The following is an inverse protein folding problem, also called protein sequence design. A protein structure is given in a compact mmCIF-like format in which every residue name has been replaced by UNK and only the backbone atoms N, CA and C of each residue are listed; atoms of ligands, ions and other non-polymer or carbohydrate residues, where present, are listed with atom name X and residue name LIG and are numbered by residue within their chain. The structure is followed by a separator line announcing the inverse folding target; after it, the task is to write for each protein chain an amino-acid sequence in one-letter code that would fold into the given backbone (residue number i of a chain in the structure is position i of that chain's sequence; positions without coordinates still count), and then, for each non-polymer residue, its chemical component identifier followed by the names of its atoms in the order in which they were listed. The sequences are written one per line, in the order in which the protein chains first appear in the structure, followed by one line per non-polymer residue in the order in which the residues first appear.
data_IF_250408374277
#
_entry.id   IF_250408374277
#
_cell.length_a   1.000
_cell.length_b   1.000
_cell.length_c   1.000
_cell.angle_alpha   90.00
_cell.angle_beta   90.00
_cell.angle_gamma   90.00
#
_symmetry.space_group_name_H-M   'P 1'
#
loop_
_entity.id
_entity.type
_entity.pdbx_description
1 polymer ?
#
# COMPACT_ATOMS: atom_id res chain seq x y z
N UNK A 1 3.14 4.10 -18.49
CA UNK A 1 2.41 4.03 -17.41
C UNK A 1 1.78 6.01 -17.06
N UNK A 2 0.73 6.28 -16.89
CA UNK A 2 0.10 7.93 -16.93
C UNK A 2 0.48 7.80 -15.58
N UNK A 3 1.10 8.98 -14.96
CA UNK A 3 1.12 9.72 -13.96
C UNK A 3 0.85 10.81 -13.85
N UNK A 4 -0.26 10.85 -13.11
CA UNK A 4 -1.12 12.21 -12.88
C UNK A 4 -0.60 13.19 -11.61
N UNK A 5 -0.38 14.04 -11.44
CA UNK A 5 0.43 14.68 -10.46
C UNK A 5 -0.78 15.89 -9.62
N UNK A 6 -1.36 15.64 -8.60
CA UNK A 6 -1.85 17.06 -8.11
C UNK A 6 -1.01 17.63 -7.17
N UNK A 7 -1.41 18.88 -6.75
CA UNK A 7 -0.75 18.98 -5.18
C UNK A 7 -0.72 21.01 -4.80
N UNK A 8 -0.11 21.36 -3.79
CA UNK A 8 -0.47 22.35 -3.47
C UNK A 8 0.59 23.86 -3.94
N UNK A 9 0.21 24.78 -4.14
CA UNK A 9 0.97 25.66 -4.63
C UNK A 9 2.42 25.71 -3.82
N UNK A 10 3.75 25.76 -4.68
CA UNK A 10 4.51 25.54 -4.25
C UNK A 10 5.13 23.90 -3.30
N UNK A 11 4.94 23.05 -3.57
CA UNK A 11 5.16 21.87 -2.89
C UNK A 11 5.81 21.26 -3.57
N UNK A 12 6.70 21.52 -5.15
CA UNK A 12 7.50 21.00 -5.81
C UNK A 12 6.72 20.12 -6.75
N UNK A 13 5.16 20.24 -6.95
CA UNK A 13 4.73 18.91 -7.90
C UNK A 13 5.35 19.45 -9.60
N UNK A 14 5.49 20.57 -9.92
CA UNK A 14 5.89 20.80 -11.41
C UNK A 14 7.97 19.97 -11.47
N UNK A 15 8.60 19.86 -10.32
CA UNK A 15 9.90 19.62 -10.13
C UNK A 15 9.40 18.40 -9.85
N UNK A 16 8.55 17.30 -9.85
CA UNK A 16 8.44 16.63 -9.73
C UNK A 16 8.28 15.42 -10.99
N UNK A 17 7.23 16.75 -11.90
CA UNK A 17 6.76 16.00 -13.20
C UNK A 17 8.07 16.23 -14.22
N UNK A 18 9.29 17.43 -13.90
CA UNK A 18 10.14 17.84 -14.58
C UNK A 18 11.07 16.35 -14.58
N UNK A 19 11.22 15.87 -13.09
CA UNK A 19 12.43 15.05 -12.47
C UNK A 19 11.69 13.45 -13.34
N UNK A 20 10.34 13.09 -13.55
CA UNK A 20 9.72 12.41 -14.46
C UNK A 20 10.26 12.43 -15.98
N UNK A 21 9.79 13.75 -16.63
CA UNK A 21 10.54 14.11 -17.99
C UNK A 21 12.30 13.69 -18.07
N UNK A 22 12.93 13.48 -17.35
CA UNK A 22 13.95 13.25 -17.26
C UNK A 22 13.76 12.31 -17.05
N UNK A 23 13.40 11.42 -16.57
CA UNK A 23 13.31 9.96 -16.94
C UNK A 23 12.60 8.80 -18.53
N UNK A 24 12.49 9.73 -18.82
CA UNK A 24 11.93 9.81 -20.18
C UNK A 24 9.93 9.74 -20.30
N UNK A 25 9.44 10.52 -19.42
CA UNK A 25 7.91 10.33 -19.34
C UNK A 25 7.56 11.75 -20.55
N UNK A 26 6.71 11.83 -21.22
CA UNK A 26 6.21 12.69 -22.08
C UNK A 26 5.22 13.55 -21.55
N UNK A 27 5.72 14.82 -20.83
CA UNK A 27 4.77 15.70 -20.51
C UNK A 27 3.24 16.05 -21.09
N UNK A 28 2.22 15.66 -20.73
CA UNK A 28 1.05 16.75 -21.45
C UNK A 28 0.93 17.82 -20.57
N UNK A 29 0.33 18.35 -21.22
CA UNK A 29 -0.27 19.84 -21.36
C UNK A 29 -1.79 20.17 -21.76
N UNK A 30 -2.51 21.08 -21.24
CA UNK A 30 -3.61 21.62 -21.95
C UNK A 30 -3.24 23.26 -21.69
N UNK A 31 -3.18 22.85 -23.32
CA UNK A 31 -1.80 24.78 -24.03
C UNK A 31 -1.11 25.18 -22.88
N UNK A 32 -0.39 25.58 -23.76
CA UNK A 32 0.77 26.27 -22.76
C UNK A 32 2.46 26.14 -24.27
N UNK A 33 3.47 27.15 -24.04
CA UNK A 33 4.38 27.36 -25.03
C UNK A 33 5.76 26.14 -24.43
N UNK A 34 5.32 25.48 -23.80
CA UNK A 34 6.31 24.28 -23.48
C UNK A 34 6.22 23.28 -24.78
N UNK A 35 7.13 22.54 -24.92
CA UNK A 35 7.61 21.42 -25.65
C UNK A 35 6.39 20.18 -25.37
N UNK A 36 5.69 20.45 -24.63
CA UNK A 36 5.06 18.96 -24.31
C UNK A 36 4.05 18.75 -25.23
N UNK A 37 3.17 17.59 -25.16
CA UNK A 37 2.27 17.01 -25.71
C UNK A 37 0.82 18.02 -25.36
N UNK A 38 -0.17 18.61 -26.22
CA UNK A 38 -1.17 19.34 -26.17
C UNK A 38 -2.38 18.74 -26.52
N UNK A 39 -3.52 18.96 -25.84
CA UNK A 39 -4.63 18.89 -26.18
C UNK A 39 -5.50 19.74 -25.80
N UNK A 40 -7.15 19.68 -26.46
CA UNK A 40 -7.57 20.51 -26.08
C UNK A 40 -8.71 20.15 -25.36
N UNK A 41 -9.11 19.16 -25.32
CA UNK A 41 -10.11 18.88 -24.61
C UNK A 41 -9.35 17.30 -23.84
N UNK A 42 -10.39 16.94 -22.81
CA UNK A 42 -10.21 15.80 -22.03
C UNK A 42 -10.19 14.79 -22.51
N UNK A 43 -11.12 14.70 -23.45
CA UNK A 43 -11.56 13.27 -23.94
C UNK A 43 -10.43 12.70 -25.16
N UNK A 44 -9.69 14.28 -25.90
CA UNK A 44 -8.31 13.52 -26.80
C UNK A 44 -7.55 13.61 -26.39
N UNK A 45 -7.30 13.84 -25.25
CA UNK A 45 -5.99 13.30 -24.38
C UNK A 45 -6.30 12.01 -23.82
N UNK A 46 -7.32 12.09 -23.46
CA UNK A 46 -7.91 10.27 -23.14
C UNK A 46 -7.94 9.29 -24.20
N UNK A 47 -8.30 9.58 -25.43
CA UNK A 47 -8.16 8.68 -26.24
C UNK A 47 -6.40 8.39 -26.99
N UNK A 48 -6.13 9.72 -26.96
CA UNK A 48 -4.53 9.36 -27.03
C UNK A 48 -3.78 8.54 -25.90
N UNK A 49 -3.96 8.96 -24.98
CA UNK A 49 -3.76 8.05 -23.97
C UNK A 49 -3.56 6.64 -23.98
N UNK A 50 -4.90 6.44 -24.28
CA UNK A 50 -5.65 5.11 -24.18
C UNK A 50 -4.94 4.00 -25.63
N UNK A 51 -4.53 5.06 -26.49
CA UNK A 51 -4.05 4.16 -27.41
C UNK A 51 -2.26 3.71 -27.80
N UNK A 52 -2.16 5.01 -26.77
CA UNK A 52 -0.81 4.77 -26.76
C UNK A 52 -0.20 4.23 -25.31
N UNK A 53 -1.05 3.82 -24.25
CA UNK A 53 -1.05 3.07 -22.93
C UNK A 53 0.83 2.58 -22.75
N UNK A 54 1.59 1.86 -23.85
CA UNK A 54 2.69 1.27 -23.35
C UNK A 54 3.67 2.56 -23.29
N UNK A 55 3.25 3.79 -23.88
CA UNK A 55 4.36 4.55 -23.15
C UNK A 55 4.44 5.42 -21.97
N UNK A 56 4.93 6.57 -22.09
CA UNK A 56 5.47 7.39 -20.18
C UNK A 56 4.50 8.28 -20.35
N UNK A 57 3.50 8.76 -19.78
CA UNK A 57 3.03 10.45 -19.87
C UNK A 57 3.07 10.61 -18.53
N UNK A 58 3.50 12.09 -18.37
CA UNK A 58 2.64 12.71 -17.12
C UNK A 58 2.69 13.97 -17.01
N UNK A 59 1.35 14.31 -16.17
CA UNK A 59 0.89 15.46 -16.23
C UNK A 59 -0.04 15.95 -14.87
N UNK A 60 0.03 17.28 -15.00
CA UNK A 60 -0.49 17.86 -13.94
C UNK A 60 -2.14 17.71 -13.56
N UNK A 61 -2.64 17.44 -12.59
CA UNK A 61 -4.07 17.54 -12.02
C UNK A 61 -4.34 18.79 -11.61
N UNK A 62 -5.04 19.47 -11.74
CA UNK A 62 -5.85 20.89 -11.64
C UNK A 62 -7.56 20.70 -11.54
N UNK A 63 -7.64 19.34 -11.99
CA UNK A 63 -9.19 19.68 -12.08
C UNK A 63 -9.86 17.86 -11.38
N UNK A 64 -11.39 17.81 -11.10
CA UNK A 64 -11.82 16.77 -10.65
C UNK A 64 -12.01 16.10 -11.69
N UNK A 65 -12.61 16.50 -12.73
CA UNK A 65 -13.42 15.92 -13.97
C UNK A 65 -12.68 14.88 -14.57
N UNK A 66 -11.50 15.57 -15.13
CA UNK A 66 -10.11 14.39 -15.74
C UNK A 66 -9.53 13.50 -14.63
N UNK A 67 -9.18 14.08 -13.43
CA UNK A 67 -8.81 12.59 -12.29
C UNK A 67 -10.09 11.45 -12.77
N UNK A 68 -11.39 11.54 -12.48
CA UNK A 68 -11.88 10.61 -12.44
C UNK A 68 -12.44 9.86 -14.11
N UNK A 69 -11.97 11.03 -15.28
CA UNK A 69 -11.96 10.13 -16.30
C UNK A 69 -10.02 9.46 -16.49
N UNK A 70 -9.44 9.80 -15.74
CA UNK A 70 -7.91 8.68 -15.49
C UNK A 70 -7.78 7.77 -15.00
N UNK A 71 -8.49 8.02 -13.63
CA UNK A 71 -8.97 6.83 -12.87
C UNK A 71 -9.28 5.38 -13.15
N UNK A 72 -10.94 5.65 -14.19
CA UNK A 72 -10.85 3.96 -14.65
C UNK A 72 -9.81 3.65 -15.57
N UNK A 73 -8.57 4.10 -15.46
CA UNK A 73 -7.50 3.71 -16.55
C UNK A 73 -6.87 2.69 -15.37
N UNK A 74 -6.37 1.44 -15.99
CA UNK A 74 -5.79 0.95 -15.29
C UNK A 74 -4.08 0.81 -15.11
N UNK A 75 -3.81 1.74 -16.13
CA UNK A 75 -2.27 2.24 -16.51
C UNK A 75 -1.68 3.40 -14.98
N UNK A 76 -3.42 4.05 -14.86
CA UNK A 76 -3.23 5.66 -14.39
C UNK A 76 -2.71 5.49 -12.87
N UNK A 77 -2.40 6.28 -12.57
CA UNK A 77 -1.26 6.39 -11.12
C UNK A 77 -1.59 7.88 -10.96
N UNK A 78 -2.15 8.14 -9.82
CA UNK A 78 -2.16 9.14 -8.98
C UNK A 78 -1.57 9.72 -8.24
N UNK A 79 -0.63 10.86 -8.07
CA UNK A 79 0.36 10.93 -7.06
C UNK A 79 -0.32 12.74 -6.32
N UNK A 80 -0.21 12.87 -5.34
CA UNK A 80 -0.43 13.81 -4.65
C UNK A 80 0.65 14.51 -3.59
N UNK A 81 1.18 15.93 -3.78
CA UNK A 81 2.49 16.79 -3.64
C UNK A 81 2.23 17.46 -3.07
N UNK A 82 2.30 17.66 -1.81
CA UNK A 82 1.99 18.42 -0.37
C UNK A 82 3.46 19.41 0.30
N UNK A 83 3.51 20.11 0.83
CA UNK A 83 4.22 20.45 1.79
C UNK A 83 4.62 21.41 3.07
N UNK A 84 5.10 21.66 3.88
CA UNK A 84 4.60 22.41 4.88
C UNK A 84 4.63 23.88 4.48
N UNK A 85 3.61 24.64 4.99
CA UNK A 85 3.14 26.11 4.57
C UNK A 85 4.33 27.19 4.27
N UNK A 86 4.92 26.89 5.78
CA UNK A 86 6.31 27.70 5.41
C UNK A 86 7.37 27.49 4.40
N UNK A 87 7.31 26.54 4.13
CA UNK A 87 8.89 25.69 3.10
C UNK A 87 7.85 25.96 2.29
N UNK A 88 6.62 25.90 1.56
CA UNK A 88 5.84 26.19 0.54
C UNK A 88 6.04 28.08 0.18
N UNK A 89 5.85 28.74 1.17
CA UNK A 89 5.89 30.19 1.05
C UNK A 89 7.18 30.83 0.48
N UNK A 90 8.00 30.20 1.58
CA UNK A 90 9.66 30.43 1.03
C UNK A 90 10.01 30.12 -0.04
N UNK A 91 9.79 28.88 -0.88
CA UNK A 91 10.32 28.74 -2.18
C UNK A 91 9.48 29.89 -3.30
N UNK A 92 8.56 30.33 -2.85
CA UNK A 92 7.30 31.32 -3.75
C UNK A 92 8.31 33.30 -3.25
N UNK A 93 8.20 34.07 -4.50
CA UNK A 93 8.49 35.34 -4.45
C UNK A 93 7.41 36.44 -4.59
N UNK A 94 6.05 35.69 -4.77
CA UNK A 94 4.99 36.59 -5.47
C UNK A 94 3.96 36.95 -4.91
N UNK A 95 3.97 36.60 -3.76
CA UNK A 95 2.96 36.51 -3.06
C UNK A 95 3.11 37.04 -1.36
N UNK A 96 2.51 38.08 -0.60
CA UNK A 96 2.76 38.06 1.12
C UNK A 96 2.11 36.56 2.01
N UNK A 97 2.43 36.80 2.62
CA UNK A 97 2.12 35.15 3.30
C UNK A 97 0.33 35.37 3.71
N UNK A 98 -0.24 36.78 3.64
CA UNK A 98 -1.56 36.56 3.91
C UNK A 98 -1.67 36.06 2.97
N UNK A 99 -1.94 36.73 1.50
CA UNK A 99 -2.20 36.18 0.50
C UNK A 99 -1.99 34.75 -0.22
N UNK A 100 -0.78 34.64 0.14
CA UNK A 100 -0.42 33.35 -0.10
C UNK A 100 -1.38 32.08 1.01
N UNK A 101 -1.68 32.59 2.02
CA UNK A 101 -2.64 31.84 3.02
C UNK A 101 -4.14 31.81 2.32
N UNK A 102 -4.45 32.24 1.94
CA UNK A 102 -6.11 33.12 1.38
C UNK A 102 -5.83 32.35 -0.03
N UNK A 103 -4.87 32.19 -0.83
CA UNK A 103 -5.15 31.63 -2.19
C UNK A 103 -4.88 29.99 -1.78
N UNK A 104 -3.73 29.50 -0.93
CA UNK A 104 -4.30 28.28 -0.19
C UNK A 104 -5.43 27.78 -0.43
N UNK A 105 -6.43 28.74 1.03
CA UNK A 105 -7.34 28.04 1.18
C UNK A 105 -8.43 28.04 0.34
N UNK A 106 -8.48 29.05 -0.80
CA UNK A 106 -9.15 28.89 -1.97
C UNK A 106 -9.27 27.99 -2.54
N UNK A 107 -7.89 27.42 -3.07
CA UNK A 107 -7.33 26.39 -3.75
C UNK A 107 -7.96 24.86 -3.34
N UNK A 108 -7.40 24.74 -1.74
CA UNK A 108 -7.83 23.58 -0.78
C UNK A 108 -9.04 23.38 -1.31
N UNK A 109 -10.27 24.66 -0.74
CA UNK A 109 -11.47 23.97 -0.10
C UNK A 109 -12.72 25.08 -1.49
N UNK A 110 -11.84 25.31 -2.28
CA UNK A 110 -13.04 25.88 -3.78
C UNK A 110 -13.99 24.74 -3.89
N UNK A 111 -15.20 25.09 -3.69
CA UNK A 111 -16.77 24.45 -3.98
C UNK A 111 -16.96 23.97 -5.13
N UNK A 112 -16.37 24.28 -6.03
CA UNK A 112 -16.99 23.66 -7.68
C UNK A 112 -15.72 22.40 -7.68
N UNK A 113 -14.31 22.77 -7.44
CA UNK A 113 -13.18 21.85 -7.11
C UNK A 113 -12.15 21.65 -6.77
N UNK A 114 -12.58 21.11 -4.99
CA UNK A 114 -11.62 21.23 -4.23
C UNK A 114 -10.59 20.32 -4.00
N UNK A 115 -9.48 21.27 -4.11
CA UNK A 115 -8.04 20.19 -4.64
C UNK A 115 -7.93 19.09 -3.64
N UNK A 116 -8.01 19.82 -2.00
CA UNK A 116 -8.09 18.55 -1.20
C UNK A 116 -8.82 17.24 -1.71
N UNK A 117 -9.84 17.24 -2.12
CA UNK A 117 -10.48 16.05 -2.95
C UNK A 117 -9.95 15.54 -3.59
N UNK A 118 -9.72 16.13 -4.45
CA UNK A 118 -8.27 15.24 -5.48
C UNK A 118 -6.95 14.90 -4.54
N UNK A 119 -6.36 15.31 -4.26
CA UNK A 119 -5.67 15.07 -3.20
C UNK A 119 -5.37 13.65 -2.49
N UNK A 120 -6.69 13.86 -1.74
CA UNK A 120 -6.95 12.68 -0.84
C UNK A 120 -7.54 11.27 -1.73
N UNK A 121 -7.59 11.38 -3.01
CA UNK A 121 -7.93 10.07 -3.43
C UNK A 121 -6.30 9.57 -4.28
N UNK A 122 -5.44 10.34 -4.03
CA UNK A 122 -3.91 9.69 -4.56
C UNK A 122 -3.95 8.46 -4.28
N UNK A 123 -3.36 7.46 -4.78
CA UNK A 123 -2.60 6.67 -4.36
C UNK A 123 -0.97 6.42 -4.15
N UNK A 124 -0.51 7.74 -3.95
CA UNK A 124 1.07 8.17 -3.54
C UNK A 124 0.77 9.29 -2.77
N UNK A 125 1.16 9.31 -1.54
CA UNK A 125 1.00 10.81 -1.29
C UNK A 125 2.57 11.24 -0.37
N UNK A 126 2.94 12.44 -1.09
CA UNK A 126 4.16 13.06 -0.87
C UNK A 126 4.33 14.08 -0.20
N UNK A 127 4.75 13.97 1.15
CA UNK A 127 5.03 15.52 1.68
C UNK A 127 6.66 15.58 1.32
N UNK A 128 6.50 16.61 0.62
CA UNK A 128 7.83 17.01 0.49
C UNK A 128 8.28 18.34 1.25
N UNK A 129 9.28 17.64 2.44
CA UNK A 129 10.04 18.83 3.09
C UNK A 129 11.87 19.23 2.69
N UNK A 130 11.97 18.76 1.78
CA UNK A 130 13.31 19.05 1.19
C UNK A 130 13.40 20.48 1.09
N UNK A 131 14.67 21.18 0.82
CA UNK A 131 14.87 22.81 1.63
C UNK A 131 15.28 22.63 -0.22
N UNK A 132 15.96 21.38 -0.78
CA UNK A 132 16.80 21.84 -2.16
C UNK A 132 15.98 21.00 -3.31
N UNK A 133 16.01 21.34 -4.42
CA UNK A 133 15.62 20.54 -5.58
C UNK A 133 16.47 19.01 -5.56
N UNK A 134 17.54 19.25 -5.73
CA UNK A 134 18.73 18.19 -5.89
C UNK A 134 17.60 16.88 -4.44
N UNK A 135 18.06 17.74 -2.83
CA UNK A 135 17.30 16.82 -2.11
C UNK A 135 15.51 16.06 -2.70
N UNK A 136 14.98 16.70 -3.23
CA UNK A 136 13.42 16.10 -3.47
C UNK A 136 13.88 14.90 -4.84
N UNK A 137 14.65 15.11 -5.54
CA UNK A 137 14.89 14.15 -6.63
C UNK A 137 15.58 13.08 -5.53
N UNK A 138 16.60 13.38 -5.11
CA UNK A 138 17.22 11.95 -4.62
C UNK A 138 15.97 11.04 -4.17
N UNK A 139 15.27 11.81 -2.54
CA UNK A 139 14.17 11.47 -2.34
C UNK A 139 13.00 10.76 -3.19
N UNK A 140 12.76 11.54 -4.55
CA UNK A 140 11.52 10.29 -5.36
C UNK A 140 12.45 10.04 -5.60
N UNK A 141 13.42 9.50 -6.53
CA UNK A 141 14.39 8.51 -6.67
C UNK A 141 14.56 7.11 -5.39
N UNK A 142 14.40 7.39 -4.56
CA UNK A 142 14.06 6.10 -3.34
C UNK A 142 12.65 6.27 -3.29
N UNK A 143 11.48 6.75 -3.65
CA UNK A 143 10.16 5.89 -4.39
C UNK A 143 9.89 4.96 -4.66
N UNK A 144 10.58 5.06 -6.12
CA UNK A 144 11.13 4.25 -6.85
C UNK A 144 9.27 4.25 -7.31
N UNK A 145 8.77 5.57 -7.71
CA UNK A 145 7.57 6.11 -8.38
C UNK A 145 7.06 4.56 -9.73
N UNK A 146 8.21 3.98 -10.44
CA UNK A 146 7.99 3.30 -11.88
C UNK A 146 8.13 1.96 -10.99
N UNK A 147 7.87 1.93 -9.93
CA UNK A 147 7.58 0.15 -9.57
C UNK A 147 6.67 0.11 -10.33
N UNK A 148 6.03 -1.30 -11.48
CA UNK A 148 4.73 -1.23 -11.73
C UNK A 148 3.57 -2.16 -10.77
N UNK A 149 4.58 -2.71 -9.80
CA UNK A 149 3.28 -3.33 -8.57
C UNK A 149 2.58 -2.08 -8.20
N UNK A 150 2.81 -0.73 -8.12
CA UNK A 150 1.53 0.25 -8.09
C UNK A 150 0.56 0.00 -8.61
N UNK A 151 0.65 0.03 -9.89
CA UNK A 151 -0.53 -0.04 -10.91
C UNK A 151 -1.43 -1.40 -10.66
N UNK A 152 -0.26 -2.63 -10.76
CA UNK A 152 -0.88 -3.81 -10.93
C UNK A 152 -0.38 -4.95 -9.76
N UNK A 153 -0.71 -5.35 -8.42
CA UNK A 153 0.17 -5.71 -7.51
C UNK A 153 0.75 -6.68 -8.46
N UNK A 154 1.72 -7.59 -7.45
CA UNK A 154 2.67 -8.70 -7.53
C UNK A 154 1.59 -9.60 -7.29
N UNK A 155 1.55 -10.98 -6.81
CA UNK A 155 1.16 -11.82 -6.48
C UNK A 155 1.05 -11.59 -5.25
N UNK A 156 2.31 -11.37 -4.52
CA UNK A 156 2.44 -11.05 -3.25
C UNK A 156 1.86 -10.39 -2.62
N UNK A 157 1.98 -8.99 -2.98
CA UNK A 157 1.13 -7.79 -2.60
C UNK A 157 -0.33 -8.02 -2.71
N UNK A 158 -0.82 -8.78 -3.40
CA UNK A 158 -2.25 -8.88 -3.63
C UNK A 158 -2.42 -10.16 -2.20
N UNK A 159 -1.90 -10.87 -2.24
CA UNK A 159 -2.09 -12.25 -1.21
C UNK A 159 -1.66 -11.26 -0.22
N UNK A 160 -0.70 -10.69 0.04
CA UNK A 160 -0.20 -9.98 1.50
C UNK A 160 -1.73 -8.88 2.04
N UNK A 161 -2.00 -8.35 0.95
CA UNK A 161 -3.07 -7.52 1.07
C UNK A 161 -4.62 -7.94 1.09
N UNK A 162 -5.07 -9.60 0.67
CA UNK A 162 -6.24 -10.14 1.30
C UNK A 162 -5.69 -10.62 2.91
N UNK A 163 -4.63 -11.12 3.15
CA UNK A 163 -4.01 -11.54 4.46
C UNK A 163 -4.03 -10.52 5.72
N UNK A 164 -4.13 -9.11 4.93
CA UNK A 164 -4.18 -7.87 6.33
C UNK A 164 -5.99 -7.61 5.84
N UNK A 165 -6.32 -7.73 5.00
CA UNK A 165 -7.94 -7.77 4.90
C UNK A 165 -8.41 -8.70 5.67
N UNK A 166 -8.47 -10.04 5.52
CA UNK A 166 -8.61 -11.15 6.70
C UNK A 166 -8.76 -10.84 8.40
N UNK A 167 -7.49 -10.12 8.39
CA UNK A 167 -7.41 -9.71 9.43
C UNK A 167 -7.92 -8.54 10.43
N UNK A 168 -8.94 -7.36 9.79
CA UNK A 168 -8.99 -6.86 10.05
C UNK A 168 -10.68 -7.39 10.65
N UNK A 169 -11.15 -9.00 10.18
CA UNK A 169 -12.23 -9.78 11.44
C UNK A 169 -11.28 -10.27 12.46
N UNK A 170 -10.20 -9.76 13.03
CA UNK A 170 -10.16 -10.78 14.09
C UNK A 170 -10.53 -9.83 15.38
N UNK A 171 -11.13 -11.33 16.04
CA UNK A 171 -11.84 -10.99 17.31
C UNK A 171 -10.37 -10.53 18.66
N UNK A 172 -9.23 -11.41 18.39
CA UNK A 172 -8.42 -11.21 19.43
C UNK A 172 -8.10 -9.43 20.01
N UNK A 173 -7.86 -9.17 21.08
CA UNK A 173 -7.73 -7.92 21.69
C UNK A 173 -6.45 -7.80 21.90
N UNK A 174 -5.29 -8.50 21.27
CA UNK A 174 -3.71 -8.34 21.06
C UNK A 174 -3.15 -8.31 20.38
N UNK A 175 -3.60 -8.74 18.81
CA UNK A 175 -3.31 -8.59 17.41
C UNK A 175 -4.11 -8.85 16.59
N UNK A 176 -4.12 -8.04 15.50
CA UNK A 176 -4.89 -8.93 14.51
C UNK A 176 -3.76 -9.32 13.11
N UNK A 177 -4.10 -11.06 13.47
CA UNK A 177 -3.21 -11.69 12.25
C UNK A 177 -4.28 -12.75 11.44
N UNK A 178 -3.72 -12.03 10.02
CA UNK A 178 -4.47 -12.38 8.77
C UNK A 178 -3.59 -13.46 7.74
N UNK A 179 -4.21 -14.80 7.64
CA UNK A 179 -3.57 -15.64 6.56
C UNK A 179 -4.51 -16.04 5.71
N UNK A 180 -3.83 -16.52 3.88
CA UNK A 180 -4.48 -16.93 3.07
C UNK A 180 -3.13 -17.67 2.88
N UNK A 181 -3.76 -19.14 2.44
CA UNK A 181 -3.22 -20.25 1.55
C UNK A 181 -3.54 -20.04 0.13
N UNK A 182 -2.39 -19.92 -0.75
CA UNK A 182 -2.48 -20.03 -1.86
C UNK A 182 -2.75 -21.18 -2.73
N UNK A 183 -2.69 -21.87 -3.93
CA UNK A 183 -2.38 -22.73 -4.77
C UNK A 183 -2.75 -22.00 -6.07
N UNK A 184 -1.85 -22.42 -6.99
CA UNK A 184 -1.82 -21.95 -8.44
C UNK A 184 -2.06 -20.56 -8.77
N UNK A 185 -2.04 -19.50 -7.97
CA UNK A 185 -2.68 -18.30 -7.70
C UNK A 185 -4.32 -18.45 -7.47
N UNK A 186 -4.56 -19.13 -7.01
CA UNK A 186 -5.86 -19.06 -6.29
C UNK A 186 -6.20 -19.71 -4.86
N UNK A 187 -6.86 -18.43 -4.08
CA UNK A 187 -7.15 -18.50 -2.62
C UNK A 187 -7.71 -19.58 -2.29
N UNK A 188 -7.03 -20.56 -1.67
CA UNK A 188 -7.75 -21.96 -1.18
C UNK A 188 -8.72 -21.66 0.19
N UNK A 189 -7.97 -20.94 1.21
CA UNK A 189 -8.54 -20.65 2.07
C UNK A 189 -8.00 -19.21 3.10
N UNK A 190 -9.00 -18.48 3.95
CA UNK A 190 -8.25 -17.27 4.59
C UNK A 190 -8.40 -17.88 6.21
N UNK A 191 -7.69 -17.01 6.95
CA UNK A 191 -7.66 -17.26 8.43
C UNK A 191 -7.56 -16.21 8.81
N UNK A 192 -7.93 -15.91 10.16
CA UNK A 192 -7.73 -14.36 11.56
C UNK A 192 -7.58 -15.34 12.65
N UNK A 193 -6.94 -14.33 13.71
CA UNK A 193 -6.77 -15.08 14.75
C UNK A 193 -8.33 -14.56 15.77
N UNK A 194 -8.68 -15.92 16.47
CA UNK A 194 -9.77 -15.69 17.26
C UNK A 194 -9.87 -16.39 18.19
N UNK A 195 -11.35 -16.70 18.89
CA UNK A 195 -11.98 -17.93 19.90
C UNK A 195 -12.44 -18.26 19.12
N UNK A 196 -12.19 -19.71 19.05
CA UNK A 196 -13.11 -21.35 18.84
C UNK A 196 -14.38 -20.66 17.99
N UNK A 197 -15.26 -21.13 17.26
CA UNK A 197 -16.58 -20.55 16.32
C UNK A 197 -17.84 -21.04 17.52
N UNK A 198 -18.93 -20.37 17.91
CA UNK A 198 -19.92 -20.70 19.05
C UNK A 198 -19.52 -19.83 20.54
N UNK A 199 -18.27 -19.70 20.72
CA UNK A 199 -17.61 -19.08 21.79
C UNK A 199 -17.70 -17.65 21.89
N UNK A 200 -17.69 -16.95 23.32
CA UNK A 200 -17.55 -15.45 23.15
C UNK A 200 -16.56 -14.87 22.61
N UNK A 201 -16.46 -13.63 21.86
CA UNK A 201 -15.41 -13.26 21.07
C UNK A 201 -14.24 -13.01 22.01
N UNK A 202 -13.15 -12.64 21.80
CA UNK A 202 -12.06 -13.15 22.78
C UNK A 202 -11.84 -10.84 23.01
N UNK A 203 -12.18 -10.18 21.87
CA UNK A 203 -12.29 -8.30 22.37
C UNK A 203 -13.85 -8.36 23.25
N UNK A 204 -14.72 -8.94 23.09
CA UNK A 204 -15.76 -9.57 24.42
C UNK A 204 -15.41 -10.11 25.84
N UNK A 205 -14.61 -10.55 26.00
CA UNK A 205 -13.85 -11.47 27.13
C UNK A 205 -13.90 -13.03 27.35
N UNK A 206 -13.82 -13.48 25.86
CA UNK A 206 -13.61 -14.68 25.70
C UNK A 206 -13.09 -15.76 25.68
N UNK A 207 -11.14 -14.74 26.09
CA UNK A 207 -10.17 -15.28 26.42
C UNK A 207 -9.71 -14.53 27.89
N UNK A 208 -9.80 -15.66 28.57
CA UNK A 208 -9.15 -15.16 30.00
C UNK A 208 -7.89 -14.64 30.16
N UNK A 209 -7.01 -15.29 29.20
CA UNK A 209 -5.26 -15.14 29.57
C UNK A 209 -5.39 -13.96 28.31
N UNK A 210 -6.35 -13.60 27.57
CA UNK A 210 -5.89 -12.59 26.45
C UNK A 210 -6.35 -11.20 27.60
N UNK A 211 -7.44 -11.24 28.36
CA UNK A 211 -8.32 -10.62 29.06
C UNK A 211 -7.26 -9.95 30.62
N UNK A 212 -6.29 -10.36 31.03
CA UNK A 212 -5.90 -10.51 32.23
C UNK A 212 -4.16 -9.60 31.87
N UNK A 213 -4.30 -8.99 30.93
CA UNK A 213 -3.22 -7.75 30.93
C UNK A 213 -1.97 -8.68 31.27
N UNK A 214 -1.43 -10.16 31.47
CA UNK A 214 -0.30 -10.44 31.36
C UNK A 214 0.47 -10.10 29.76
N UNK A 215 1.87 -9.99 29.65
CA UNK A 215 2.47 -9.46 28.91
C UNK A 215 2.66 -10.64 27.61
N UNK A 216 3.30 -9.78 26.63
CA UNK A 216 3.17 -11.09 25.39
C UNK A 216 4.18 -12.14 25.52
N UNK A 217 3.46 -13.52 25.21
CA UNK A 217 4.14 -14.97 25.56
C UNK A 217 3.83 -15.48 26.63
N UNK A 218 3.30 -14.79 27.80
CA UNK A 218 2.65 -15.76 28.79
C UNK A 218 2.06 -16.44 29.00
N UNK A 219 1.74 -17.69 29.59
CA UNK A 219 0.74 -18.84 29.65
C UNK A 219 0.09 -18.91 28.45
N UNK A 220 0.62 -19.27 27.32
CA UNK A 220 0.19 -19.19 25.77
C UNK A 220 -0.74 -20.57 25.97
N UNK A 221 -0.26 -21.47 27.27
CA UNK A 221 -1.12 -22.73 26.51
C UNK A 221 -2.78 -22.80 27.15
N UNK A 222 -2.64 -21.62 28.03
CA UNK A 222 -4.91 -21.27 28.28
C UNK A 222 -4.95 -19.97 27.15
N UNK A 223 -4.07 -19.92 26.04
CA UNK A 223 -5.48 -19.24 25.40
C UNK A 223 -6.21 -19.89 24.65
N UNK A 224 -7.28 -19.50 24.72
CA UNK A 224 -8.59 -20.02 23.83
C UNK A 224 -8.25 -19.69 22.14
N UNK A 225 -7.72 -18.23 21.96
CA UNK A 225 -7.28 -17.91 20.55
C UNK A 225 -6.38 -18.70 19.91
N UNK A 226 -7.88 -19.39 18.40
CA UNK A 226 -6.85 -19.84 17.78
C UNK A 226 -5.92 -18.62 16.64
N UNK A 227 -4.43 -19.00 16.05
CA UNK A 227 -3.83 -18.19 14.87
C UNK A 227 -4.47 -18.12 13.50
N UNK A 228 -4.48 -17.39 12.93
CA UNK A 228 -5.31 -17.25 11.65
C UNK A 228 -4.38 -18.29 11.12
N UNK A 229 -3.08 -18.70 11.16
CA UNK A 229 -2.72 -19.97 10.26
C UNK A 229 -2.96 -21.50 10.19
N UNK A 230 -3.33 -21.49 11.35
CA UNK A 230 -4.48 -22.91 12.47
C UNK A 230 -5.65 -22.54 11.40
N UNK A 231 -6.39 -21.57 11.49
CA UNK A 231 -7.83 -21.27 11.22
C UNK A 231 -7.35 -21.39 9.21
N UNK A 232 -6.87 -20.92 9.07
CA UNK A 232 -6.89 -21.31 7.59
C UNK A 232 -6.33 -22.96 6.98
N UNK A 233 -5.62 -23.57 8.12
CA UNK A 233 -4.94 -24.89 7.64
C UNK A 233 -6.52 -25.75 8.05
N UNK A 234 -6.90 -25.37 9.50
CA UNK A 234 -8.18 -26.11 9.04
C UNK A 234 -9.47 -25.88 8.45
N UNK A 235 -9.32 -24.81 7.66
CA UNK A 235 -10.44 -24.35 6.52
C UNK A 235 -9.88 -25.20 5.49
N UNK A 236 -8.46 -24.87 4.86
CA UNK A 236 -8.44 -25.43 4.05
C UNK A 236 -8.43 -27.53 4.00
N UNK A 237 -7.61 -27.77 4.97
CA UNK A 237 -7.50 -29.28 4.65
C UNK A 237 -6.66 -29.42 4.23
N UNK A 238 -5.53 -31.27 4.21
CA UNK A 238 -4.78 -31.64 3.67
C UNK A 238 -5.03 -31.83 1.98
N UNK A 239 -5.85 -31.98 1.50
CA UNK A 239 -6.09 -32.09 -0.02
C UNK A 239 -6.25 -31.24 -0.69
N UNK A 240 -6.84 -29.96 -0.01
CA UNK A 240 -6.76 -28.58 -1.01
C UNK A 240 -5.56 -28.00 -0.92
N UNK A 241 -4.71 -28.18 0.65
CA UNK A 241 -3.08 -28.00 -0.10
C UNK A 241 -2.77 -28.26 -1.03
N UNK A 242 -2.41 -29.43 -0.96
CA UNK A 242 -1.38 -30.48 -2.23
C UNK A 242 -0.29 -29.89 -2.07
N UNK A 243 0.29 -30.02 -3.26
CA UNK A 243 2.26 -30.37 -3.40
C UNK A 243 2.65 -28.52 -3.67
N UNK A 244 1.69 -27.74 -3.71
CA UNK A 244 2.62 -26.54 -4.23
C UNK A 244 2.05 -25.12 -3.94
N UNK A 245 1.41 -25.40 -2.61
CA UNK A 245 0.77 -24.67 -1.85
C UNK A 245 1.55 -23.20 -0.90
N UNK A 246 1.53 -21.96 -1.33
CA UNK A 246 2.22 -21.04 -0.62
C UNK A 246 1.23 -20.51 0.34
N UNK A 247 1.83 -20.35 1.89
CA UNK A 247 0.66 -19.36 3.16
C UNK A 247 1.54 -18.36 3.52
N UNK A 248 0.49 -16.72 3.03
CA UNK A 248 1.15 -15.77 3.20
C UNK A 248 -0.17 -15.04 4.76
N UNK A 249 1.00 -14.18 5.69
CA UNK A 249 0.41 -14.61 6.64
C UNK A 249 1.29 -12.52 6.76
N UNK A 250 0.07 -12.06 7.75
CA UNK A 250 0.92 -10.71 8.09
C UNK A 250 1.73 -11.04 9.36
N UNK A 251 2.00 -11.27 9.53
CA UNK A 251 3.47 -11.32 11.29
C UNK A 251 3.72 -13.38 10.89
N UNK A 252 5.15 -12.84 11.06
CA UNK A 252 6.20 -14.26 10.97
C UNK A 252 5.02 -15.65 12.11
N UNK A 253 5.21 -16.43 11.37
CA UNK A 253 4.46 -17.54 12.49
C UNK A 253 5.06 -18.08 13.27
N UNK A 254 4.03 -18.54 14.68
CA UNK A 254 5.00 -18.65 15.65
C UNK A 254 5.27 -20.51 15.87
N UNK A 255 6.01 -20.72 16.40
CA UNK A 255 6.54 -22.36 16.49
C UNK A 255 5.74 -23.06 16.30
N UNK A 256 4.38 -23.26 17.21
CA UNK A 256 3.21 -24.37 16.99
C UNK A 256 2.80 -24.10 15.81
N UNK A 257 2.59 -23.05 15.02
CA UNK A 257 1.88 -22.95 13.48
C UNK A 257 2.88 -23.46 12.77
N UNK A 258 4.02 -23.33 13.15
CA UNK A 258 5.38 -23.38 11.97
C UNK A 258 4.87 -25.17 12.00
N UNK A 259 5.05 -25.85 13.22
CA UNK A 259 5.12 -27.54 13.16
C UNK A 259 3.62 -28.29 11.99
N UNK A 260 2.67 -27.21 12.47
CA UNK A 260 1.59 -27.56 11.52
C UNK A 260 1.36 -27.15 10.01
N UNK A 261 2.09 -26.07 10.12
CA UNK A 261 2.30 -25.85 8.36
C UNK A 261 3.08 -26.49 7.53
N UNK A 262 4.44 -27.20 8.48
CA UNK A 262 5.04 -28.28 7.87
C UNK A 262 4.42 -29.41 7.73
N UNK A 263 3.40 -30.07 8.91
CA UNK A 263 2.70 -31.42 8.57
C UNK A 263 1.58 -30.90 7.44
N UNK A 264 1.18 -29.90 7.06
CA UNK A 264 -0.11 -29.70 6.17
C UNK A 264 0.08 -30.32 5.06
N UNK A 265 2.01 -29.71 4.48
CA UNK A 265 2.66 -29.62 3.43
C UNK A 265 2.54 -28.76 2.50
N UNK A 266 2.66 -27.09 3.25
CA UNK A 266 2.76 -26.26 2.53
C UNK A 266 4.41 -26.17 2.44
N UNK A 267 4.63 -25.56 0.93
CA UNK A 267 5.96 -25.42 0.45
C UNK A 267 7.06 -24.27 0.49
N UNK A 268 6.03 -22.82 0.88
CA UNK A 268 6.52 -21.68 1.07
C UNK A 268 5.65 -20.40 2.26
N UNK A 269 6.38 -19.99 2.45
CA UNK A 269 5.94 -19.31 3.92
C UNK A 269 5.95 -17.74 3.57
N UNK A 270 5.34 -17.09 3.16
CA UNK A 270 5.71 -15.65 2.67
C UNK A 270 5.12 -14.84 4.05
N UNK A 271 5.78 -13.90 4.82
CA UNK A 271 5.19 -13.09 5.81
C UNK A 271 5.84 -11.64 6.02
N UNK A 272 4.97 -10.84 6.23
CA UNK A 272 4.96 -9.37 6.51
C UNK A 272 5.77 -8.47 7.94
N UNK A 273 5.37 -9.04 9.07
CA UNK A 273 6.28 -8.43 10.61
C UNK A 273 6.95 -9.63 10.51
N UNK A 274 8.52 -9.33 11.32
CA UNK A 274 8.59 -10.55 12.14
C UNK A 274 7.75 -10.54 13.84
N UNK A 275 8.35 -11.97 14.06
CA UNK A 275 7.55 -11.70 15.76
C UNK A 275 8.99 -12.43 16.36
N UNK A 276 8.78 -12.06 17.55
CA UNK A 276 9.91 -12.61 19.08
C UNK A 276 10.19 -13.93 18.99
N UNK A 277 10.15 -15.33 18.37
CA UNK A 277 9.63 -15.94 18.39
C UNK A 277 10.71 -17.00 16.23
N UNK A 278 11.35 -15.79 16.43
CA UNK A 278 11.61 -16.41 14.51
C UNK A 278 12.33 -17.46 14.70
N UNK A 279 13.77 -17.28 15.44
CA UNK A 279 14.77 -18.92 15.58
C UNK A 279 14.52 -19.82 15.29
N UNK A 280 13.65 -20.44 16.27
CA UNK A 280 12.43 -21.57 16.20
C UNK A 280 12.27 -22.07 15.24
N UNK A 281 11.35 -21.12 14.39
CA UNK A 281 10.15 -21.06 13.62
C UNK A 281 11.41 -21.59 12.10
N UNK A 282 12.25 -20.31 11.97
CA UNK A 282 12.80 -21.08 10.70
C UNK A 282 13.67 -22.03 11.25
N UNK A 283 13.76 -22.46 12.31
CA UNK A 283 14.90 -23.96 12.51
C UNK A 283 13.83 -24.78 11.60
N UNK A 284 12.41 -24.91 11.97
CA UNK A 284 11.62 -26.25 12.20
C UNK A 284 11.29 -26.15 10.03
N UNK A 285 10.68 -24.71 9.81
CA UNK A 285 10.85 -24.93 8.56
C UNK A 285 12.04 -24.93 7.45
N UNK A 286 13.00 -24.57 7.85
CA UNK A 286 14.40 -24.78 7.01
C UNK A 286 14.49 -26.65 6.67
N UNK A 287 14.67 -27.18 8.54
CA UNK A 287 14.40 -28.81 8.25
C UNK A 287 13.46 -29.14 7.52
N UNK A 288 12.31 -28.58 6.99
CA UNK A 288 11.36 -29.02 6.30
C UNK A 288 11.50 -28.98 5.00
N UNK A 289 12.42 -28.31 4.60
CA UNK A 289 12.32 -27.56 3.28
C UNK A 289 11.58 -26.88 3.07
N UNK A 290 11.09 -25.60 3.77
CA UNK A 290 9.96 -24.92 3.68
C UNK A 290 10.67 -23.65 2.98
N UNK A 291 10.13 -22.91 2.14
CA UNK A 291 10.58 -21.74 1.77
C UNK A 291 10.28 -20.38 3.04
N UNK A 292 11.34 -19.78 3.74
CA UNK A 292 10.46 -18.71 4.69
C UNK A 292 10.81 -17.34 3.88
N UNK A 293 10.05 -16.24 3.65
CA UNK A 293 10.73 -15.42 3.37
C UNK A 293 9.62 -13.84 3.82
N UNK A 294 10.84 -13.07 3.87
CA UNK A 294 9.86 -11.68 4.29
C UNK A 294 9.48 -11.15 2.94
N UNK A 295 8.34 -10.52 3.19
CA UNK A 295 7.62 -9.62 1.74
C UNK A 295 8.11 -7.99 2.69
N UNK A 296 8.45 -7.76 1.70
CA UNK A 296 8.76 -5.86 1.82
C UNK A 296 8.45 -5.17 0.54
N UNK A 297 6.98 -4.52 1.97
CA UNK A 297 6.28 -3.87 0.31
C UNK A 297 6.91 -2.30 -0.21
N UNK A 298 6.32 -1.90 -1.20
CA UNK A 298 6.93 -0.64 -1.53
C UNK A 298 6.44 0.30 -1.08
N UNK A 299 7.21 1.44 -0.96
CA UNK A 299 7.16 2.70 0.06
C UNK A 299 6.07 3.72 -0.18
N UNK A 300 5.19 3.33 0.50
CA UNK A 300 4.14 4.34 0.59
C UNK A 300 3.98 5.96 0.22
N UNK A 301 4.96 6.84 -0.18
CA UNK A 301 5.52 8.38 -0.59
C UNK A 301 5.20 8.78 0.87
N UNK A 302 4.80 8.57 2.18
CA UNK A 302 4.40 9.44 3.22
C UNK A 302 5.05 10.89 3.76
N UNK A 303 6.64 10.73 3.56
CA UNK A 303 7.35 11.38 3.89
C UNK A 303 8.60 11.93 3.08
N UNK A 304 8.96 13.02 2.55
CA UNK A 304 10.06 13.27 1.43
C UNK A 304 10.53 14.33 1.63
#
# INVERSE_FOLDING_TARGET
MLIGISGTISSGKTEVARYLTFQGFKLIQFKGLDEGLKFQTESELLDYVTINWRENFVLLIDNFNLLKLLQKRPFFLHISIDAPINLRFKRQSKYTFDEFISLNDELLFNLDNPLIEINNQACVKIINTSESIKELYMKVSELNLLDKSRLRPSWDSYFMKIANLAALRSNCMKRRVGCVIVRESRVVATGYNGTPRHLKNCNEGGCSRCNKGHGSGNSLSTCLCLHAEENALLEAGRDRIGDSSTLYCNTCPCLTCSIKIVQSGIKEVVYAQSYSMDVDSHKVMSEAKIILRQYQPPIDGIFI
#
